data_IF_573169039639
#
_entry.id   IF_573169039639
#
_cell.length_a   1.000
_cell.length_b   1.000
_cell.length_c   1.000
_cell.angle_alpha   90.00
_cell.angle_beta   90.00
_cell.angle_gamma   90.00
#
_symmetry.space_group_name_H-M   'P 1'
#
loop_
_entity.id
_entity.type
_entity.pdbx_description
1 polymer ?
#
# COMPACT_ATOMS: atom_id res chain seq x y z
N UNK A 1 1.17 -80.90 5.73
CA UNK A 1 1.71 -80.22 6.54
C UNK A 1 2.48 -78.96 5.35
N UNK A 2 3.37 -79.25 5.72
CA UNK A 2 3.84 -77.90 4.36
C UNK A 2 3.59 -77.16 3.25
N UNK A 3 2.40 -77.64 2.65
CA UNK A 3 1.16 -76.82 1.86
C UNK A 3 0.75 -75.84 2.37
N UNK A 4 0.45 -76.66 3.59
CA UNK A 4 -0.80 -75.84 4.54
C UNK A 4 -0.14 -74.17 5.38
N UNK A 5 1.27 -75.02 5.68
CA UNK A 5 2.08 -73.72 5.99
C UNK A 5 2.48 -72.94 5.12
N UNK A 6 2.84 -73.18 4.21
CA UNK A 6 3.05 -72.36 2.90
C UNK A 6 1.90 -71.33 2.41
N UNK A 7 0.95 -71.83 2.55
CA UNK A 7 -0.05 -71.00 2.52
C UNK A 7 -0.78 -69.65 3.40
N UNK A 8 -0.88 -70.43 4.87
CA UNK A 8 -0.51 -69.26 6.09
C UNK A 8 0.33 -68.18 5.79
N UNK A 9 1.57 -68.68 5.82
CA UNK A 9 3.01 -67.67 5.62
C UNK A 9 3.03 -66.65 4.42
N UNK A 10 2.04 -67.18 3.42
CA UNK A 10 1.70 -66.11 2.15
C UNK A 10 0.41 -65.20 2.73
N UNK A 11 -0.27 -66.01 3.16
CA UNK A 11 -1.37 -65.14 3.77
C UNK A 11 -1.55 -64.18 4.30
N UNK A 12 -0.31 -64.16 5.60
CA UNK A 12 0.20 -63.47 6.35
C UNK A 12 1.38 -62.19 5.81
N UNK A 13 2.14 -62.66 4.89
CA UNK A 13 2.85 -61.90 4.31
C UNK A 13 2.08 -60.60 3.55
N UNK A 14 0.80 -61.38 2.32
CA UNK A 14 -0.01 -60.53 1.79
C UNK A 14 -0.48 -59.76 2.94
N UNK A 15 -1.31 -59.81 4.09
CA UNK A 15 -2.10 -58.70 5.18
C UNK A 15 -0.63 -58.11 5.29
N UNK A 16 0.44 -58.38 6.26
CA UNK A 16 1.44 -57.52 6.49
C UNK A 16 1.84 -56.20 5.46
N UNK A 17 2.21 -56.34 3.76
CA UNK A 17 2.52 -55.96 2.87
C UNK A 17 1.48 -54.73 3.12
N UNK A 18 0.03 -55.10 3.00
CA UNK A 18 -1.06 -53.94 2.78
C UNK A 18 -0.90 -53.56 4.13
N UNK A 19 -1.04 -53.99 5.17
CA UNK A 19 -0.72 -53.22 6.33
C UNK A 19 0.28 -51.98 6.46
N UNK A 20 1.71 -52.12 5.78
CA UNK A 20 3.05 -51.65 5.41
C UNK A 20 2.24 -50.16 4.60
N UNK A 21 1.47 -50.91 3.23
CA UNK A 21 1.67 -49.89 1.98
C UNK A 21 0.06 -48.98 2.84
N UNK A 22 -0.86 -49.51 2.87
CA UNK A 22 -1.92 -48.71 3.54
C UNK A 22 -1.38 -47.56 4.91
N UNK A 23 -0.60 -47.79 5.59
CA UNK A 23 -0.02 -47.29 6.74
C UNK A 23 0.94 -45.89 6.02
N UNK A 24 1.73 -46.18 5.19
CA UNK A 24 2.76 -45.65 4.19
C UNK A 24 1.68 -44.41 3.51
N UNK A 25 0.81 -44.94 2.76
CA UNK A 25 -0.13 -44.13 2.14
C UNK A 25 -1.08 -43.16 3.17
N UNK A 26 -1.59 -43.40 4.20
CA UNK A 26 -1.93 -42.52 5.59
C UNK A 26 -0.68 -41.53 5.83
N UNK A 27 0.58 -42.14 6.23
CA UNK A 27 1.56 -41.35 6.36
C UNK A 27 1.85 -40.11 5.49
N UNK A 28 1.64 -40.39 4.14
CA UNK A 28 2.00 -39.12 3.36
C UNK A 28 0.77 -38.72 2.89
N UNK A 29 -0.74 -39.04 3.04
CA UNK A 29 -1.64 -38.11 2.76
C UNK A 29 -1.64 -37.12 3.92
N UNK A 30 -1.89 -37.41 5.26
CA UNK A 30 -1.01 -36.56 6.40
C UNK A 30 -0.31 -35.46 6.53
N UNK A 31 1.09 -35.95 5.58
CA UNK A 31 2.36 -35.26 5.52
C UNK A 31 1.96 -34.11 4.33
N UNK A 32 1.22 -34.19 3.44
CA UNK A 32 0.47 -33.44 2.67
C UNK A 32 -0.83 -32.57 3.25
N UNK A 33 -1.48 -33.03 3.97
CA UNK A 33 -2.36 -32.15 4.28
C UNK A 33 -2.04 -31.02 5.28
N UNK A 34 -0.73 -31.34 5.90
CA UNK A 34 -0.10 -30.78 6.95
C UNK A 34 0.54 -29.52 5.82
N UNK A 35 1.17 -29.70 5.17
CA UNK A 35 1.40 -29.07 3.96
C UNK A 35 0.51 -27.80 3.49
N UNK A 36 -0.54 -28.60 2.90
CA UNK A 36 -1.85 -27.99 2.33
C UNK A 36 -2.07 -26.92 3.57
N UNK A 37 -2.42 -26.83 4.75
CA UNK A 37 -3.08 -26.39 5.68
C UNK A 37 -1.87 -25.55 5.83
N UNK A 38 -1.04 -25.56 6.17
CA UNK A 38 0.46 -24.75 6.33
C UNK A 38 0.29 -23.52 5.41
N UNK A 39 0.31 -23.92 3.99
CA UNK A 39 0.19 -22.65 2.82
C UNK A 39 -1.32 -22.36 2.90
N UNK A 40 -2.05 -22.95 3.16
CA UNK A 40 -3.38 -22.01 3.13
C UNK A 40 -2.93 -20.79 4.29
N UNK A 41 -2.89 -21.48 5.67
CA UNK A 41 -2.63 -20.39 6.84
C UNK A 41 -1.47 -19.26 6.01
N UNK A 42 -0.88 -19.49 5.77
CA UNK A 42 0.46 -18.68 5.40
C UNK A 42 -0.19 -17.42 4.45
N UNK A 43 -0.80 -17.95 3.15
CA UNK A 43 -1.50 -17.29 2.56
C UNK A 43 -2.85 -16.32 2.54
N UNK A 44 -3.58 -16.92 4.32
CA UNK A 44 -4.55 -15.80 4.92
C UNK A 44 -3.89 -14.83 5.66
N UNK A 45 -2.47 -15.07 6.19
CA UNK A 45 -1.69 -14.03 6.98
C UNK A 45 -1.52 -13.23 5.65
N UNK A 46 -0.62 -13.56 5.22
CA UNK A 46 -0.13 -12.25 3.74
C UNK A 46 -1.30 -11.54 3.37
N UNK A 47 -2.44 -12.53 2.90
CA UNK A 47 -3.91 -11.41 2.70
C UNK A 47 -3.93 -10.43 3.73
N UNK A 48 -4.27 -10.84 4.91
CA UNK A 48 -4.64 -9.72 5.87
C UNK A 48 -3.92 -8.61 5.92
N UNK A 49 -2.54 -8.87 5.88
CA UNK A 49 -0.95 -8.18 5.72
C UNK A 49 -1.17 -7.22 5.01
N UNK A 50 -1.33 -8.00 3.71
CA UNK A 50 -1.68 -7.00 2.43
C UNK A 50 -2.95 -6.14 2.64
N UNK A 51 -3.79 -6.66 3.38
CA UNK A 51 -4.91 -5.34 3.45
C UNK A 51 -4.90 -4.45 4.11
N UNK A 52 -4.24 -4.42 5.02
CA UNK A 52 -3.83 -4.23 6.10
C UNK A 52 -2.47 -2.50 5.77
N UNK A 53 -1.38 -3.07 4.77
CA UNK A 53 -0.83 -2.11 4.13
C UNK A 53 -1.65 -1.20 3.19
N UNK A 54 -2.74 -1.74 2.45
CA UNK A 54 -3.74 -1.31 1.76
C UNK A 54 -4.33 0.08 2.13
N UNK A 55 -5.01 -0.45 3.49
CA UNK A 55 -6.00 0.68 4.28
C UNK A 55 -4.74 1.52 5.05
N UNK A 56 -3.89 1.26 5.33
CA UNK A 56 -3.04 2.04 5.86
C UNK A 56 -2.72 3.92 5.20
N UNK A 57 -1.96 3.32 3.64
CA UNK A 57 -1.63 4.07 2.54
C UNK A 57 -2.86 4.63 1.85
N UNK A 58 -3.76 4.15 1.69
CA UNK A 58 -5.54 4.66 1.24
C UNK A 58 -5.62 5.49 2.41
N UNK A 59 -5.82 5.33 3.75
CA UNK A 59 -5.98 6.55 5.18
C UNK A 59 -5.27 7.73 4.88
N UNK A 60 -4.14 7.38 5.05
CA UNK A 60 -2.77 8.24 4.78
C UNK A 60 -2.66 9.06 3.19
N UNK A 61 -3.05 8.48 2.34
CA UNK A 61 -3.45 9.71 1.13
C UNK A 61 -4.74 10.25 1.08
N UNK A 62 -6.12 9.82 1.96
CA UNK A 62 -7.03 10.96 1.90
C UNK A 62 -6.96 11.47 3.44
N UNK A 63 -6.27 11.82 4.13
CA UNK A 63 -6.10 12.68 4.87
C UNK A 63 -5.12 13.70 4.47
N UNK A 64 -4.12 13.61 3.48
CA UNK A 64 -2.96 14.38 2.53
C UNK A 64 -4.11 15.06 1.75
N UNK A 65 -4.92 14.53 0.86
CA UNK A 65 -5.90 14.91 0.28
C UNK A 65 -6.69 15.91 0.84
N UNK A 66 -7.40 15.71 2.13
CA UNK A 66 -8.58 16.57 2.63
C UNK A 66 -7.71 17.48 3.69
N UNK A 67 -6.48 17.69 3.58
CA UNK A 67 -5.43 18.56 4.24
C UNK A 67 -5.03 19.72 3.05
N UNK A 68 -4.85 19.11 1.57
CA UNK A 68 -4.94 19.96 0.11
C UNK A 68 -6.05 20.63 -0.01
N UNK A 69 -7.30 20.20 0.28
CA UNK A 69 -8.31 20.81 0.30
C UNK A 69 -9.02 21.18 1.38
N UNK A 70 -8.54 21.77 2.08
CA UNK A 70 -8.73 22.75 3.52
C UNK A 70 -7.58 24.27 2.73
N UNK A 71 -6.32 23.55 2.79
CA UNK A 71 -5.58 24.41 2.55
C UNK A 71 -5.89 25.45 0.94
N UNK A 72 -6.31 24.78 -0.05
CA UNK A 72 -7.20 25.35 -1.00
C UNK A 72 -8.30 25.98 -1.07
N UNK A 73 -9.30 25.69 0.09
CA UNK A 73 -10.37 26.29 0.43
C UNK A 73 -9.80 27.53 1.60
N UNK A 74 -9.12 27.50 2.31
CA UNK A 74 -8.76 28.63 2.65
C UNK A 74 -7.59 29.95 1.86
N UNK A 75 -6.98 29.24 0.93
CA UNK A 75 -6.37 30.73 0.00
C UNK A 75 -7.38 31.05 -0.88
N UNK A 76 -9.03 30.35 -0.93
CA UNK A 76 -9.53 30.78 -1.66
C UNK A 76 -10.44 31.99 -1.15
N UNK A 77 -10.76 31.44 0.00
CA UNK A 77 -11.26 32.36 0.97
C UNK A 77 -10.94 33.52 1.72
N UNK A 78 -9.04 33.85 1.15
CA UNK A 78 -8.56 35.03 1.68
C UNK A 78 -7.96 34.57 2.77
N UNK A 79 -7.94 33.72 3.87
CA UNK A 79 -7.61 33.06 5.15
C UNK A 79 -5.85 32.83 5.38
N UNK A 80 -5.96 32.28 4.27
CA UNK A 80 -4.34 32.01 3.82
C UNK A 80 -4.15 32.44 2.20
N UNK A 81 -2.59 32.86 2.15
CA UNK A 81 -2.01 33.38 0.88
C UNK A 81 -0.76 32.79 0.45
N UNK A 82 -0.72 32.11 -1.00
CA UNK A 82 0.38 31.38 -1.10
C UNK A 82 1.32 32.45 -1.61
N UNK A 83 2.56 32.24 -1.37
CA UNK A 83 3.86 33.15 -1.66
C UNK A 83 4.81 31.76 -1.92
N UNK A 84 5.43 33.16 -2.78
CA UNK A 84 7.00 32.76 -3.87
C UNK A 84 7.71 32.98 -3.51
N UNK A 85 8.80 32.23 -2.66
CA UNK A 85 9.98 32.86 -2.37
C UNK A 85 10.77 32.92 -3.46
N UNK A 86 11.08 34.72 -3.87
CA UNK A 86 11.66 34.95 -5.01
C UNK A 86 12.60 36.11 -4.57
N UNK A 87 13.79 36.34 -4.79
CA UNK A 87 15.05 36.75 -4.84
C UNK A 87 14.71 38.19 -5.64
N UNK A 88 14.17 39.37 -5.78
CA UNK A 88 14.05 40.04 -7.08
C UNK A 88 15.34 40.87 -7.25
N UNK A 89 16.69 41.12 -7.82
CA UNK A 89 17.57 41.72 -8.36
C UNK A 89 16.94 42.95 -8.88
N UNK A 90 17.62 44.07 -8.00
CA UNK A 90 17.59 45.81 -8.45
C UNK A 90 16.58 46.62 -7.31
N UNK A 91 16.68 47.87 -7.09
CA UNK A 91 15.66 48.66 -6.52
C UNK A 91 14.22 48.73 -6.82
N UNK A 92 13.25 47.73 -6.26
CA UNK A 92 11.69 48.47 -6.71
C UNK A 92 11.56 50.21 -6.47
N UNK A 93 11.53 50.35 -7.43
CA UNK A 93 11.49 51.72 -7.60
C UNK A 93 9.95 52.42 -7.05
N UNK A 94 9.91 52.65 -6.17
CA UNK A 94 8.94 53.46 -5.19
C UNK A 94 8.12 54.03 -6.52
N UNK A 95 6.78 53.61 -7.26
CA UNK A 95 6.25 54.19 -7.97
C UNK A 95 5.59 56.07 -7.34
N UNK A 96 5.95 56.84 -8.02
CA UNK A 96 5.16 58.56 -7.68
C UNK A 96 4.07 58.61 -6.50
N UNK A 97 3.28 59.06 -6.00
CA UNK A 97 2.55 58.57 -4.64
C UNK A 97 1.83 60.17 -5.86
N UNK A 98 0.46 59.09 -6.32
CA UNK A 98 -0.44 60.02 -6.50
C UNK A 98 -1.49 59.92 -5.55
N UNK A 99 -1.87 61.37 -5.50
CA UNK A 99 -2.50 61.68 -4.10
C UNK A 99 -4.13 61.16 -4.63
N UNK A 100 -5.02 60.20 -4.44
CA UNK A 100 -6.16 59.72 -4.71
C UNK A 100 -5.87 58.76 -5.83
N UNK A 101 -5.52 57.26 -5.10
CA UNK A 101 -6.35 56.20 -6.07
C UNK A 101 -7.03 55.08 -5.18
N UNK A 102 -7.92 54.96 -6.13
CA UNK A 102 -9.07 54.34 -5.24
C UNK A 102 -8.80 52.66 -4.81
N UNK A 103 -9.36 52.23 -3.68
CA UNK A 103 -8.52 50.91 -2.85
C UNK A 103 -8.63 49.87 -4.00
N UNK A 104 -7.22 49.84 -4.24
CA UNK A 104 -7.05 48.72 -5.53
C UNK A 104 -6.88 47.32 -4.93
N UNK A 105 -7.27 46.43 -5.34
CA UNK A 105 -7.02 45.27 -5.08
C UNK A 105 -5.07 45.06 -5.02
N UNK A 106 -4.29 44.47 -4.18
CA UNK A 106 -3.16 44.48 -4.20
C UNK A 106 -2.72 43.16 -4.50
N UNK A 107 -1.35 43.55 -5.27
CA UNK A 107 -0.84 42.38 -6.11
C UNK A 107 -1.18 40.67 -5.76
N UNK A 108 -1.92 40.24 -6.08
CA UNK A 108 -1.81 38.72 -6.34
C UNK A 108 -1.36 37.94 -7.10
N UNK A 109 -1.27 36.85 -6.69
CA UNK A 109 -1.21 35.57 -7.89
C UNK A 109 -2.43 34.99 -8.44
N UNK A 110 -1.62 35.50 -9.96
CA UNK A 110 -2.72 34.66 -10.81
C UNK A 110 -3.67 33.49 -10.62
N UNK A 111 -5.08 33.41 -10.82
CA UNK A 111 -5.63 32.74 -10.12
C UNK A 111 -5.76 30.94 -10.57
N UNK A 112 -5.01 30.94 -12.17
CA UNK A 112 -4.23 29.93 -13.04
C UNK A 112 -3.20 29.06 -11.68
N UNK A 113 -2.28 29.64 -11.49
CA UNK A 113 -1.08 29.65 -10.99
C UNK A 113 -1.47 28.77 -9.22
N UNK A 114 -2.52 29.58 -8.52
CA UNK A 114 -2.79 29.02 -7.38
C UNK A 114 -3.68 27.20 -7.73
N UNK A 115 -4.32 27.40 -8.80
CA UNK A 115 -5.11 25.81 -8.93
C UNK A 115 -3.72 25.11 -9.31
N UNK A 116 -2.77 25.43 -10.27
CA UNK A 116 -1.89 24.41 -10.77
C UNK A 116 -0.83 23.61 -9.65
N UNK A 117 -0.91 25.08 -8.72
CA UNK A 117 0.32 25.03 -7.77
C UNK A 117 -0.78 23.56 -6.72
N UNK A 118 -1.77 23.76 -6.23
CA UNK A 118 -2.43 22.50 -5.50
C UNK A 118 -3.15 20.92 -6.25
N UNK A 119 -3.10 21.59 -7.55
CA UNK A 119 -2.80 20.20 -8.66
C UNK A 119 -1.76 19.69 -8.75
N UNK A 120 -0.35 20.41 -8.67
CA UNK A 120 0.87 19.85 -8.57
C UNK A 120 1.01 19.25 -6.80
N UNK A 121 0.86 19.87 -6.07
CA UNK A 121 0.44 19.09 -4.81
C UNK A 121 0.21 18.34 -4.45
N UNK A 122 -1.39 18.04 -5.17
CA UNK A 122 -2.17 16.69 -4.75
C UNK A 122 -1.79 15.15 -5.44
N UNK A 123 -0.97 15.52 -6.62
CA UNK A 123 0.07 14.81 -7.73
C UNK A 123 0.84 14.12 -7.06
N UNK A 124 1.85 14.97 -6.37
CA UNK A 124 3.28 14.51 -6.01
C UNK A 124 2.27 13.88 -4.41
N UNK A 125 1.77 14.15 -3.37
CA UNK A 125 1.27 13.54 -2.15
C UNK A 125 0.77 11.84 -2.95
N UNK A 126 -0.30 11.84 -3.95
CA UNK A 126 -0.54 10.51 -4.84
C UNK A 126 0.49 9.46 -4.69
N UNK A 127 1.70 9.88 -5.98
CA UNK A 127 2.82 9.60 -5.84
C UNK A 127 3.48 8.77 -4.98
N UNK A 128 4.09 9.84 -3.67
CA UNK A 128 5.15 9.56 -3.11
C UNK A 128 4.48 8.52 -1.88
N UNK A 129 2.68 8.47 -2.06
CA UNK A 129 2.28 7.27 -0.74
C UNK A 129 2.15 5.89 -2.03
N UNK A 130 1.83 6.26 -3.22
CA UNK A 130 1.95 4.68 -3.80
C UNK A 130 3.51 4.30 -3.57
N UNK A 131 4.60 5.37 -3.77
CA UNK A 131 5.93 4.60 -3.84
C UNK A 131 6.29 3.97 -2.60
N UNK A 132 5.46 4.56 -1.39
CA UNK A 132 5.85 4.21 0.02
C UNK A 132 5.04 2.57 -0.04
N UNK A 133 4.06 2.74 -0.05
CA UNK A 133 3.04 1.22 -0.22
C UNK A 133 3.68 0.53 -1.22
N UNK A 134 4.00 0.64 -2.42
CA UNK A 134 5.06 -0.30 -3.27
C UNK A 134 6.38 -0.53 -2.39
N UNK A 135 6.74 0.09 -1.76
CA UNK A 135 8.28 -0.07 -1.21
C UNK A 135 8.12 -1.08 0.26
N UNK A 136 6.87 -0.53 0.66
CA UNK A 136 6.79 -1.11 2.27
C UNK A 136 6.01 -2.84 1.61
N UNK A 137 5.22 -2.73 0.60
CA UNK A 137 4.44 -4.29 0.26
C UNK A 137 6.04 -5.15 -0.24
N UNK A 138 6.83 -4.89 -1.03
CA UNK A 138 7.79 -5.68 -1.38
C UNK A 138 8.66 -6.18 -0.27
N UNK A 139 8.91 -5.30 1.11
CA UNK A 139 9.72 -5.55 2.26
C UNK A 139 8.85 -6.36 2.79
N UNK A 140 8.10 -6.39 2.81
CA UNK A 140 7.27 -7.41 3.97
C UNK A 140 6.81 -8.28 3.01
N UNK A 141 5.86 -8.90 1.95
CA UNK A 141 5.48 -9.65 1.17
C UNK A 141 6.10 -10.70 -0.19
N UNK A 142 7.42 -9.47 -0.55
CA UNK A 142 8.20 -10.45 -1.65
C UNK A 142 9.48 -10.78 -0.95
N UNK A 143 9.85 -9.56 -0.06
CA UNK A 143 11.43 -10.56 0.60
C UNK A 143 11.07 -10.92 1.64
N UNK A 144 10.08 -11.25 2.50
CA UNK A 144 10.11 -11.90 3.31
C UNK A 144 9.53 -13.63 2.60
#
# INVERSE_FOLDING_TARGET
MLVACGALSLGLNHYRDNAITYKAQRDKNVRELKLANAAITDMQMRQRDVAALDAKYTKELADAKAENETLRADVAAGRKRLRINATCPGSVREAPTTSGVDNATGPQLADTVTRDYFTLRERLMTMHKQLEGAQDYIRTQCLK
#
